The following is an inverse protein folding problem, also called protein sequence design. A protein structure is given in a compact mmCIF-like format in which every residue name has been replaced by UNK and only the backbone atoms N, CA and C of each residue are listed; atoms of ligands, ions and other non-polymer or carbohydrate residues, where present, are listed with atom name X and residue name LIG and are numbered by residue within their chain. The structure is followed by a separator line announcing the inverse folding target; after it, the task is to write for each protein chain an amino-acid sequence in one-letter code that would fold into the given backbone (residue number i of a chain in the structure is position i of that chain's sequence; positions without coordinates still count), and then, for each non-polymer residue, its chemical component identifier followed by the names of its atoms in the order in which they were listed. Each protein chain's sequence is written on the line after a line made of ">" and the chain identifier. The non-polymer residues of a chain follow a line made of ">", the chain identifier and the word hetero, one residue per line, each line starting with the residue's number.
data_IF_600694748815
#
_entry.id   IF_600694748815
#
_cell.length_a   1.000
_cell.length_b   1.000
_cell.length_c   1.000
_cell.angle_alpha   90.00
_cell.angle_beta   90.00
_cell.angle_gamma   90.00
#
_symmetry.space_group_name_H-M   'P 1'
#
loop_
_entity.id
_entity.type
_entity.pdbx_description
1 polymer ?
#
# COMPACT_ATOMS: atom_id res chain seq x y z
N UNK A 1 5.21 0.47 5.37
CA UNK A 1 6.52 0.44 5.25
C UNK A 1 6.68 0.56 3.59
N UNK A 2 5.68 0.04 2.67
CA UNK A 2 6.28 0.13 1.52
C UNK A 2 6.02 1.86 0.93
N UNK A 3 4.90 2.17 1.45
CA UNK A 3 4.63 3.78 0.95
C UNK A 3 5.35 4.57 1.79
N UNK A 4 5.29 4.42 2.66
CA UNK A 4 6.38 5.37 3.83
C UNK A 4 7.77 5.23 3.34
N UNK A 5 8.38 4.16 2.88
CA UNK A 5 9.54 4.01 2.28
C UNK A 5 9.86 4.94 1.24
N UNK A 6 8.67 5.15 0.65
CA UNK A 6 8.97 5.63 -1.05
C UNK A 6 8.95 6.99 -1.11
N UNK A 7 10.26 7.55 -1.98
CA UNK A 7 10.54 9.13 -2.01
C UNK A 7 9.09 10.44 -2.30
N UNK A 8 7.97 9.59 -2.93
CA UNK A 8 6.91 9.98 -3.05
C UNK A 8 5.49 9.61 -2.34
N UNK A 9 6.11 9.11 -1.28
CA UNK A 9 4.44 8.42 -0.25
C UNK A 9 3.65 8.09 -0.86
N UNK A 10 4.26 7.65 -2.16
CA UNK A 10 3.13 7.14 -3.28
C UNK A 10 3.43 5.77 -3.93
N UNK A 11 2.72 5.11 -4.04
CA UNK A 11 3.26 3.72 -4.76
C UNK A 11 2.31 2.87 -5.38
N UNK A 12 2.12 2.57 -6.80
CA UNK A 12 0.73 1.85 -7.94
C UNK A 12 0.49 0.10 -6.49
N UNK A 13 0.35 -0.15 -7.32
CA UNK A 13 -0.45 -1.52 -6.42
C UNK A 13 0.73 -2.39 -7.05
N UNK A 14 1.09 -2.48 -8.22
CA UNK A 14 2.47 -3.35 -8.63
C UNK A 14 3.87 -2.97 -7.47
N UNK A 15 4.07 -1.83 -7.23
CA UNK A 15 5.09 -1.47 -6.46
C UNK A 15 5.07 -2.15 -5.12
N UNK A 16 3.96 -1.91 -4.81
CA UNK A 16 3.63 -2.75 -3.15
C UNK A 16 3.84 -4.30 -3.24
N UNK A 17 3.11 -4.78 -4.80
CA UNK A 17 3.77 -6.54 -4.26
C UNK A 17 4.94 -6.71 -4.70
N UNK A 18 5.77 -6.38 -5.42
CA UNK A 18 7.25 -5.79 -5.46
C UNK A 18 7.95 -5.78 -4.59
N UNK A 19 7.59 -4.72 -3.16
CA UNK A 19 8.05 -4.36 -2.93
C UNK A 19 8.24 -5.41 -1.53
N UNK A 20 7.08 -6.53 -1.43
CA UNK A 20 6.52 -6.98 -0.68
C UNK A 20 7.32 -8.82 -1.40
N UNK A 21 7.58 -8.74 -2.01
CA UNK A 21 7.89 -9.96 -2.70
C UNK A 21 9.82 -9.50 -2.76
N UNK A 22 10.18 -8.75 -2.36
CA UNK A 22 11.44 -8.69 -2.51
C UNK A 22 12.14 -8.70 -0.48
N UNK A 23 11.42 -7.89 -0.29
CA UNK A 23 11.42 -7.94 1.59
C UNK A 23 11.39 -9.17 2.40
N UNK A 24 10.04 -9.94 1.66
CA UNK A 24 9.75 -11.39 2.66
C UNK A 24 9.76 -12.35 1.12
N UNK A 25 10.37 -12.92 1.33
CA UNK A 25 11.25 -14.30 0.48
C UNK A 25 9.93 -15.45 0.54
N UNK A 26 9.05 -15.56 1.64
CA UNK A 26 8.02 -16.58 1.13
C UNK A 26 6.88 -15.87 0.57
N UNK A 27 6.83 -14.48 -0.08
CA UNK A 27 5.56 -14.22 -0.89
C UNK A 27 6.38 -14.17 -2.72
N UNK A 28 7.46 -14.60 -2.65
CA UNK A 28 8.02 -14.70 -4.30
C UNK A 28 7.46 -15.69 -4.90
N UNK A 29 7.49 -16.63 -4.22
CA UNK A 29 6.92 -18.51 -5.07
C UNK A 29 5.52 -18.50 -5.02
N UNK A 30 5.21 -18.01 -4.35
CA UNK A 30 3.34 -18.65 -4.00
C UNK A 30 2.58 -17.73 -5.08
N UNK A 31 1.88 -18.44 -5.87
CA UNK A 31 0.81 -18.11 -6.45
C UNK A 31 -0.26 -16.70 -5.86
N UNK A 32 -0.65 -15.97 -6.46
CA UNK A 32 -0.59 -14.77 -7.05
C UNK A 32 -1.99 -14.22 -5.53
N UNK A 33 -2.45 -15.48 -4.98
CA UNK A 33 -3.68 -15.22 -4.01
C UNK A 33 -3.45 -14.04 -3.17
N UNK A 34 -2.40 -14.09 -2.29
CA UNK A 34 -2.04 -12.89 -1.62
C UNK A 34 -2.04 -11.30 -2.37
N UNK A 35 -1.71 -11.24 -3.66
CA UNK A 35 -2.13 -9.70 -3.89
C UNK A 35 -3.61 -9.57 -4.32
N UNK A 36 -4.32 -10.69 -3.97
CA UNK A 36 -5.83 -10.06 -4.27
C UNK A 36 -6.35 -9.15 -2.12
N UNK A 37 -5.68 -10.30 -1.32
CA UNK A 37 -5.50 -10.03 0.07
C UNK A 37 -4.87 -8.25 0.32
N UNK A 38 -3.88 -8.05 -0.14
CA UNK A 38 -3.30 -6.41 -0.66
C UNK A 38 -4.56 -5.33 -1.07
N UNK A 39 -4.86 -6.04 -2.58
CA UNK A 39 -6.20 -4.88 -3.12
C UNK A 39 -7.53 -5.28 -2.04
N UNK A 40 -7.61 -5.98 -1.50
CA UNK A 40 -8.42 -5.77 -0.51
C UNK A 40 -7.97 -4.78 1.01
N UNK A 41 -6.86 -5.26 1.14
CA UNK A 41 -6.47 -4.57 2.22
C UNK A 41 -6.86 -2.53 2.28
N UNK A 42 -6.10 -2.08 0.37
CA UNK A 42 -5.85 -0.64 0.24
C UNK A 42 -7.53 -0.59 0.04
N UNK A 43 -8.01 -1.19 -0.17
CA UNK A 43 -9.27 -0.67 -0.39
C UNK A 43 -10.32 -0.31 0.90
N UNK A 44 -9.75 -1.63 2.06
CA UNK A 44 -10.65 -1.65 3.01
C UNK A 44 -10.33 -1.02 4.58
N UNK A 45 -9.15 -0.15 4.73
CA UNK A 45 -8.73 0.29 5.13
C UNK A 45 -8.40 2.05 4.81
N UNK A 46 -9.18 3.15 5.89
CA UNK A 46 -9.22 4.13 5.71
C UNK A 46 -8.41 5.00 5.39
N UNK A 47 -6.91 3.89 6.03
CA UNK A 47 -5.87 4.70 5.72
C UNK A 47 -4.99 4.76 4.73
N UNK A 48 -5.64 4.23 3.98
CA UNK A 48 -4.54 4.44 2.08
C UNK A 48 -5.87 4.93 1.30
N UNK A 49 -5.41 5.90 0.76
CA UNK A 49 -6.33 6.59 0.05
C UNK A 49 -5.96 6.65 -1.86
N UNK A 50 -6.33 6.68 -2.68
CA UNK A 50 -6.77 6.58 -3.84
C UNK A 50 -6.36 7.61 -4.64
N UNK A 51 -4.82 7.84 -4.88
CA UNK A 51 -4.37 8.80 -5.83
C UNK A 51 -4.76 8.27 -7.11
N UNK A 52 -5.33 9.56 -7.97
CA UNK A 52 -5.52 9.50 -9.32
C UNK A 52 -3.84 9.88 -10.33
N UNK A 53 -4.01 9.03 -11.47
CA UNK A 53 -2.28 9.75 -12.00
C UNK A 53 -2.75 10.83 -12.44
N UNK A 54 -1.21 11.63 -12.83
CA UNK A 54 -1.07 13.10 -13.58
C UNK A 54 -1.70 12.53 -15.06
N UNK A 55 -2.94 13.89 -15.51
CA UNK A 55 -2.81 13.90 -17.00
C UNK A 55 -1.81 14.03 -17.70
N UNK A 56 -0.88 12.78 -18.21
CA UNK A 56 0.00 12.75 -18.99
C UNK A 56 0.66 11.85 -18.95
N UNK A 57 0.79 11.15 -17.87
CA UNK A 57 1.43 9.79 -17.22
C UNK A 57 0.59 8.28 -17.64
N UNK A 58 -0.18 7.84 -18.95
CA UNK A 58 -0.92 6.49 -19.29
C UNK A 58 -0.26 5.85 -18.23
N UNK A 59 -0.80 5.02 -17.39
CA UNK A 59 -0.39 3.80 -17.03
C UNK A 59 -1.04 2.77 -15.84
N UNK A 60 -0.84 1.95 -15.89
CA UNK A 60 -1.80 0.47 -15.61
C UNK A 60 -2.14 0.89 -13.96
N UNK A 61 -3.23 1.06 -13.22
CA UNK A 61 -3.70 1.18 -12.09
C UNK A 61 -3.68 2.58 -11.88
N UNK A 62 -3.96 3.10 -9.99
CA UNK A 62 -3.91 3.99 -9.20
C UNK A 62 -2.83 4.07 -8.52
N UNK A 63 -2.24 5.32 -7.82
CA UNK A 63 -1.60 5.28 -7.21
C UNK A 63 -2.44 5.35 -5.29
N UNK A 64 -1.73 4.73 -4.76
CA UNK A 64 -1.76 4.55 -3.06
C UNK A 64 -1.11 5.15 -2.43
N UNK A 65 -2.02 6.14 -1.63
CA UNK A 65 -0.88 7.14 -0.66
C UNK A 65 -1.53 6.82 0.95
N UNK A 66 -0.98 7.00 1.73
CA UNK A 66 -1.26 7.36 3.13
C UNK A 66 -1.97 8.36 3.28
N UNK A 67 -3.58 8.16 3.83
CA UNK A 67 -3.99 10.10 4.68
C UNK A 67 -3.09 10.70 5.67
N UNK A 68 -2.85 11.26 5.82
CA UNK A 68 -2.17 12.56 6.33
C UNK A 68 -2.28 12.07 7.84
N UNK A 69 -3.80 12.31 7.88
CA UNK A 69 -4.50 11.72 9.41
C UNK A 69 -3.76 10.60 9.98
N UNK A 70 -3.00 9.36 9.20
CA UNK A 70 -2.79 8.13 9.05
C UNK A 70 -0.87 7.72 9.24
N UNK A 71 -0.33 8.82 9.01
CA UNK A 71 0.97 8.99 8.96
C UNK A 71 1.54 8.76 10.21
N UNK A 72 1.38 9.28 11.58
CA UNK A 72 1.88 9.10 12.57
C UNK A 72 1.35 7.89 13.21
N UNK A 73 0.21 6.74 12.58
CA UNK A 73 -0.57 5.41 12.99
C UNK A 73 0.85 4.59 12.92
N UNK A 74 1.50 4.84 12.08
CA UNK A 74 2.74 3.51 12.10
C UNK A 74 4.32 4.05 12.77
N UNK A 75 4.04 5.27 13.06
CA UNK A 75 5.65 6.40 13.67
C UNK A 75 5.94 4.81 15.01
N UNK A 76 4.95 4.54 15.53
CA UNK A 76 5.83 3.70 16.81
C UNK A 76 5.89 2.12 17.15
N UNK A 77 6.03 1.79 15.52
CA UNK A 77 5.99 0.49 14.94
C UNK A 77 4.99 -0.42 15.19
N UNK A 78 3.42 0.27 15.64
CA UNK A 78 1.92 -0.50 15.81
C UNK A 78 1.65 -0.81 14.27
N UNK A 79 2.42 -2.02 13.90
CA UNK A 79 1.88 -2.42 12.13
C UNK A 79 0.63 -2.92 12.61
N UNK A 80 -0.19 -3.29 13.99
CA UNK A 80 -1.43 -3.94 14.34
C UNK A 80 -3.01 -3.77 14.01
N UNK A 81 -3.52 -4.51 13.62
CA UNK A 81 -4.64 -3.95 12.87
C UNK A 81 -5.12 -3.79 13.97
N UNK A 82 -5.64 -2.18 13.77
CA UNK A 82 -6.94 -1.69 14.88
C UNK A 82 -7.95 -1.15 14.43
N UNK A 83 -9.40 -1.38 15.12
CA UNK A 83 -10.68 -1.54 14.91
C UNK A 83 -11.06 0.06 14.46
N UNK A 84 -11.45 0.07 13.28
CA UNK A 84 -11.95 1.07 12.71
C UNK A 84 -12.16 2.41 13.29
N UNK A 85 -11.43 3.15 13.26
CA UNK A 85 -11.22 4.69 13.90
C UNK A 85 -11.97 5.64 13.04
N UNK A 86 -12.87 5.63 11.85
CA UNK A 86 -14.09 6.14 11.30
C UNK A 86 -15.37 4.82 11.02
#
# INVERSE_FOLDING_TARGET
>A
MAIVNSNQRRLTLSQICDFIMEKFEYYREKFPAWQNSIRHNLSLNDCFVKCPREPGNPGKGNYWSLDPAAEDMFDNGSFLRRRKRF
#
